data_IF_465157015798
#
_entry.id   IF_465157015798
#
_cell.length_a   1.000
_cell.length_b   1.000
_cell.length_c   1.000
_cell.angle_alpha   90.00
_cell.angle_beta   90.00
_cell.angle_gamma   90.00
#
_symmetry.space_group_name_H-M   'P 1'
#
loop_
_entity.id
_entity.type
_entity.pdbx_description
1 polymer ?
#
# COMPACT_ATOMS: atom_id res chain seq x y z
N UNK A 1 11.09 20.73 -6.49
CA UNK A 1 11.58 19.16 -6.28
C UNK A 1 11.90 19.01 -8.06
N UNK A 2 12.75 17.75 -7.70
CA UNK A 2 13.06 17.30 -9.16
C UNK A 2 11.75 16.43 -9.90
N UNK A 3 11.91 16.07 -11.11
CA UNK A 3 10.88 15.41 -11.85
C UNK A 3 10.49 14.23 -11.44
N UNK A 4 11.15 13.50 -10.32
CA UNK A 4 10.65 12.21 -10.24
C UNK A 4 10.84 12.38 -9.05
N UNK A 5 10.39 13.07 -7.62
CA UNK A 5 10.91 13.18 -6.29
C UNK A 5 9.34 13.36 -6.08
N UNK A 6 8.64 12.77 -5.25
CA UNK A 6 7.26 12.99 -4.55
C UNK A 6 7.08 13.05 -3.03
N UNK A 7 6.04 13.48 -2.77
CA UNK A 7 6.14 13.16 -1.12
C UNK A 7 5.55 11.89 -0.55
N UNK A 8 6.00 10.77 -0.01
CA UNK A 8 5.65 10.12 0.03
C UNK A 8 4.12 8.97 0.42
N UNK A 9 3.71 10.24 1.60
CA UNK A 9 2.35 10.01 2.47
C UNK A 9 1.88 11.19 2.48
N UNK A 10 -0.37 10.89 2.48
CA UNK A 10 -0.44 11.74 2.60
C UNK A 10 -1.76 11.58 3.92
N UNK A 11 -1.22 10.34 4.64
CA UNK A 11 -2.33 9.88 5.60
C UNK A 11 -1.11 10.57 7.38
N UNK A 12 -2.56 10.43 7.95
CA UNK A 12 -2.47 11.28 9.23
C UNK A 12 -1.45 10.66 9.66
N UNK A 13 -0.23 11.20 10.96
CA UNK A 13 0.76 10.65 11.18
C UNK A 13 0.99 10.19 12.54
N UNK A 14 -0.08 9.72 12.80
CA UNK A 14 -0.73 8.97 13.86
C UNK A 14 -0.99 7.56 13.38
N UNK A 15 -1.24 7.54 11.95
CA UNK A 15 -1.47 6.26 11.05
C UNK A 15 -0.54 5.18 11.35
N UNK A 16 -0.54 3.87 11.51
CA UNK A 16 0.37 3.06 11.44
C UNK A 16 0.13 2.13 9.48
N UNK A 17 1.08 2.74 8.82
CA UNK A 17 0.63 2.29 7.51
C UNK A 17 1.37 0.33 7.75
N UNK A 18 0.27 -0.70 7.04
CA UNK A 18 0.26 -1.85 6.73
C UNK A 18 1.86 -2.21 6.10
N UNK A 19 2.77 -3.50 6.12
CA UNK A 19 3.14 -3.78 4.75
C UNK A 19 2.87 -3.97 2.99
N UNK A 20 2.92 -3.58 2.26
CA UNK A 20 2.21 -3.63 1.37
C UNK A 20 3.38 -3.68 0.32
N UNK A 21 3.35 -3.85 -1.41
CA UNK A 21 4.04 -3.77 -2.61
C UNK A 21 3.53 -2.30 -2.38
N UNK A 22 4.63 -1.68 -3.35
CA UNK A 22 4.13 -0.27 -3.85
C UNK A 22 3.66 -0.47 -4.84
N UNK A 23 1.90 0.13 -5.29
CA UNK A 23 1.07 -0.16 -6.61
C UNK A 23 0.72 -1.26 -6.53
N UNK A 24 0.35 -2.54 -5.63
CA UNK A 24 0.63 -4.12 -5.47
C UNK A 24 -1.05 -4.30 -6.68
N UNK A 25 -1.35 -3.36 -6.47
CA UNK A 25 -3.11 -3.29 -7.45
C UNK A 25 -2.78 -3.07 -8.70
N UNK A 26 -2.11 -2.52 -8.99
CA UNK A 26 -2.17 -2.09 -10.53
C UNK A 26 -1.42 -2.84 -11.43
N UNK A 27 -1.31 -3.29 -12.83
CA UNK A 27 -0.64 -3.57 -14.03
C UNK A 27 0.50 -3.70 -14.30
N UNK A 28 1.17 -2.12 -14.31
CA UNK A 28 2.31 -1.50 -14.21
C UNK A 28 2.82 -1.14 -12.75
N UNK A 29 3.44 -2.18 -11.86
CA UNK A 29 4.45 -1.17 -10.75
C UNK A 29 5.77 -0.89 -10.89
N UNK A 30 6.27 -0.65 -10.19
CA UNK A 30 7.70 0.22 -10.00
C UNK A 30 8.91 -1.05 -9.76
N UNK A 31 9.50 -1.25 -9.98
CA UNK A 31 10.30 -2.25 -9.93
C UNK A 31 11.53 -2.24 -8.80
N UNK A 32 11.48 -0.79 -8.67
CA UNK A 32 12.74 0.16 -7.38
C UNK A 32 11.80 0.87 -6.73
N UNK A 33 11.86 1.45 -5.59
CA UNK A 33 11.73 2.52 -5.12
C UNK A 33 12.81 2.99 -4.19
N UNK A 34 12.70 4.35 -4.03
CA UNK A 34 14.10 5.10 -3.30
C UNK A 34 13.14 5.86 -1.98
N UNK A 35 13.35 5.84 -1.03
CA UNK A 35 13.24 6.76 0.15
C UNK A 35 14.18 7.94 0.46
N UNK A 36 13.92 9.08 0.71
CA UNK A 36 14.90 10.18 1.37
C UNK A 36 14.12 11.36 2.19
N UNK A 37 15.10 11.01 3.11
CA UNK A 37 14.71 11.42 4.86
C UNK A 37 15.20 12.97 4.57
N UNK A 38 14.67 14.03 4.57
CA UNK A 38 14.66 15.33 4.06
C UNK A 38 14.81 15.98 5.69
N UNK A 39 13.95 15.68 6.18
CA UNK A 39 13.86 16.06 8.03
C UNK A 39 13.32 14.36 8.82
N UNK A 40 14.20 14.08 9.67
CA UNK A 40 14.03 13.00 10.26
C UNK A 40 12.43 13.34 11.70
N UNK A 41 11.97 12.27 11.87
CA UNK A 41 10.65 12.50 12.56
C UNK A 41 11.65 12.08 14.13
N UNK A 42 10.77 13.07 15.18
CA UNK A 42 11.66 13.30 16.77
C UNK A 42 11.11 12.23 17.01
N UNK A 43 9.97 11.22 16.98
CA UNK A 43 9.67 9.67 17.35
C UNK A 43 9.36 9.11 16.33
N UNK A 44 9.62 7.73 16.41
CA UNK A 44 8.81 6.74 15.31
C UNK A 44 9.20 7.23 13.95
N UNK A 45 8.42 7.10 12.67
CA UNK A 45 8.33 7.55 11.23
C UNK A 45 9.44 6.55 10.62
N UNK A 46 10.01 5.40 11.33
CA UNK A 46 10.82 5.13 10.53
C UNK A 46 10.20 3.75 9.41
N UNK A 47 10.39 3.53 8.15
CA UNK A 47 10.16 3.10 7.00
C UNK A 47 10.67 1.42 7.46
N UNK A 48 9.84 0.75 8.25
CA UNK A 48 9.80 -0.13 7.93
C UNK A 48 10.13 -1.45 6.57
N UNK A 49 11.10 -2.02 6.30
CA UNK A 49 11.10 -3.15 5.40
C UNK A 49 11.09 -4.15 5.49
N UNK A 50 10.27 -5.00 4.73
CA UNK A 50 10.75 -6.74 5.11
C UNK A 50 10.32 -7.43 3.71
N UNK A 51 11.53 -8.81 3.79
CA UNK A 51 11.94 -9.28 2.43
C UNK A 51 10.29 -10.28 2.28
N UNK A 52 9.60 -9.86 1.11
CA UNK A 52 8.24 -10.76 0.65
C UNK A 52 8.77 -12.05 0.44
N UNK A 53 9.82 -12.61 -0.43
CA UNK A 53 9.88 -14.10 -0.67
C UNK A 53 9.79 -14.70 0.46
N UNK A 54 11.09 -14.50 2.18
CA UNK A 54 11.37 -14.89 2.86
C UNK A 54 9.84 -15.65 3.99
N UNK A 55 8.70 -13.92 3.39
CA UNK A 55 7.45 -14.08 4.35
C UNK A 55 6.26 -15.42 3.49
N UNK A 56 6.68 -15.21 2.01
CA UNK A 56 6.01 -16.21 1.38
C UNK A 56 6.44 -17.63 1.47
N UNK A 57 7.98 -18.04 1.74
CA UNK A 57 8.58 -19.09 2.44
C UNK A 57 7.66 -19.81 3.45
N UNK A 58 7.47 -18.65 4.47
CA UNK A 58 7.13 -18.78 5.81
C UNK A 58 5.69 -19.33 5.48
N UNK A 59 5.19 -18.47 4.80
CA UNK A 59 3.60 -18.85 4.85
C UNK A 59 3.07 -20.01 4.30
N UNK A 60 4.42 -20.57 3.21
CA UNK A 60 3.94 -22.01 2.25
C UNK A 60 4.08 -23.16 3.80
N UNK A 61 4.99 -22.54 4.29
CA UNK A 61 5.47 -23.65 6.23
C UNK A 61 4.18 -23.70 6.46
N UNK A 62 3.79 -22.76 6.98
CA UNK A 62 2.39 -22.47 8.09
C UNK A 62 1.50 -22.77 7.77
N UNK A 63 0.95 -22.68 6.26
CA UNK A 63 -0.39 -22.34 6.13
C UNK A 63 -0.95 -22.96 4.61
N UNK A 64 -0.32 -24.09 4.80
CA UNK A 64 -0.26 -24.22 3.03
C UNK A 64 -1.54 -24.54 2.55
N UNK A 65 -2.35 -25.24 3.16
CA UNK A 65 -3.73 -25.03 2.55
C UNK A 65 -4.09 -23.60 1.88
N UNK A 66 -3.82 -22.60 2.95
CA UNK A 66 -4.25 -21.66 2.46
C UNK A 66 -3.60 -20.88 1.35
N UNK A 67 -2.06 -21.11 1.00
CA UNK A 67 -0.56 -21.05 0.34
C UNK A 67 -1.37 -21.43 -1.08
N UNK A 68 -2.13 -22.68 -0.80
CA UNK A 68 -2.56 -23.62 -2.09
C UNK A 68 -3.94 -22.81 -3.01
N UNK A 69 -4.89 -22.43 -1.51
CA UNK A 69 -6.08 -22.12 -2.06
C UNK A 69 -5.75 -20.61 -2.73
N UNK A 70 -5.01 -19.49 -2.38
CA UNK A 70 -4.45 -18.76 -3.00
C UNK A 70 -4.12 -18.54 -4.11
N UNK A 71 -3.22 -19.23 -4.32
CA UNK A 71 -2.91 -19.52 -5.79
C UNK A 71 -4.14 -20.25 -6.71
N UNK A 72 -4.53 -20.67 -6.24
CA UNK A 72 -5.67 -21.62 -7.04
C UNK A 72 -7.13 -20.36 -7.67
N UNK A 73 -7.25 -19.33 -6.68
CA UNK A 73 -8.42 -18.02 -6.66
C UNK A 73 -7.85 -16.97 -6.41
N UNK A 74 -6.73 -16.85 -5.79
CA UNK A 74 -6.04 -15.61 -5.97
C UNK A 74 -7.03 -14.77 -4.69
N UNK A 75 -7.15 -13.66 -4.46
CA UNK A 75 -7.42 -12.77 -3.85
C UNK A 75 -8.67 -11.74 -3.96
N UNK A 76 -10.06 -11.67 -3.43
CA UNK A 76 -10.57 -10.72 -4.06
C UNK A 76 -10.42 -9.33 -2.50
N UNK A 77 -9.77 -8.18 -3.35
CA UNK A 77 -10.06 -6.87 -2.33
C UNK A 77 -11.12 -5.91 -2.82
N UNK A 78 -12.41 -5.96 -1.69
CA UNK A 78 -13.16 -5.59 -1.67
C UNK A 78 -12.81 -3.82 -0.90
N UNK A 79 -13.12 -2.41 -1.64
CA UNK A 79 -12.86 -1.53 -1.02
C UNK A 79 -14.12 -0.71 -0.82
N UNK A 80 -14.44 -0.08 0.18
CA UNK A 80 -15.60 0.99 0.10
C UNK A 80 -15.29 2.29 0.12
N UNK A 81 -15.57 2.80 -0.47
CA UNK A 81 -15.36 4.35 -0.52
C UNK A 81 -16.18 5.25 0.01
N UNK A 82 -16.02 6.29 0.55
CA UNK A 82 -16.73 7.17 1.05
C UNK A 82 -17.38 7.96 -0.42
N UNK A 83 -18.78 8.59 0.03
CA UNK A 83 -19.67 8.85 -1.40
C UNK A 83 -19.08 10.59 -2.04
N UNK A 84 -18.65 11.16 -0.71
CA UNK A 84 -17.69 12.50 -0.85
C UNK A 84 -16.39 12.77 -0.73
N UNK A 85 -15.43 13.41 -1.10
CA UNK A 85 -13.96 13.07 -0.24
C UNK A 85 -14.43 14.32 1.45
N UNK A 86 -14.13 13.51 2.03
CA UNK A 86 -13.66 13.43 3.77
C UNK A 86 -11.83 13.44 4.26
N UNK A 87 -11.94 14.63 4.31
CA UNK A 87 -10.28 14.84 4.65
C UNK A 87 -10.43 13.76 6.28
N UNK A 88 -11.77 13.80 7.31
CA UNK A 88 -10.87 13.90 8.52
C UNK A 88 -11.58 12.48 9.07
N UNK A 89 -12.01 11.42 8.07
CA UNK A 89 -12.72 10.04 7.96
C UNK A 89 -11.70 9.34 8.75
N UNK A 90 -10.50 9.26 8.82
CA UNK A 90 -9.26 8.91 9.20
C UNK A 90 -8.83 7.12 8.22
N UNK A 91 -9.35 7.85 7.21
CA UNK A 91 -9.18 5.97 6.62
C UNK A 91 -7.89 6.30 5.25
N UNK A 92 -7.12 5.68 4.99
CA UNK A 92 -6.25 5.47 4.08
C UNK A 92 -6.61 5.82 3.21
N UNK A 93 -7.57 5.57 2.56
CA UNK A 93 -8.22 5.83 1.45
C UNK A 93 -9.98 7.39 1.53
N UNK A 94 -9.18 7.92 1.64
CA UNK A 94 -10.06 9.05 1.92
C UNK A 94 -10.68 9.61 0.48
N UNK A 95 -10.32 8.87 -0.75
CA UNK A 95 -10.90 9.18 -2.01
C UNK A 95 -11.72 8.41 -2.42
N UNK A 96 -12.88 9.56 -3.07
CA UNK A 96 -14.07 8.35 -3.67
C UNK A 96 -14.02 7.72 -4.79
N UNK A 97 -15.27 6.75 -4.76
CA UNK A 97 -14.79 6.08 -6.38
C UNK A 97 -14.56 6.66 -7.47
N UNK A 98 -15.01 7.71 -7.61
CA UNK A 98 -15.09 8.60 -8.64
C UNK A 98 -13.13 9.03 -9.26
N UNK A 99 -13.07 9.11 -7.47
CA UNK A 99 -11.67 9.29 -7.82
C UNK A 99 -10.67 7.91 -8.56
N UNK A 100 -11.13 6.47 -7.55
CA UNK A 100 -10.54 5.79 -8.32
C UNK A 100 -10.58 4.69 -9.87
N UNK A 101 -11.99 5.37 -9.94
CA UNK A 101 -12.39 4.82 -11.51
C UNK A 101 -11.51 5.84 -12.42
N UNK A 102 -11.24 6.60 -11.89
CA UNK A 102 -10.26 8.10 -13.24
C UNK A 102 -8.86 7.09 -13.66
N UNK A 103 -8.24 6.33 -12.41
CA UNK A 103 -6.84 5.79 -12.94
C UNK A 103 -6.63 4.77 -13.68
N UNK A 104 -8.28 4.02 -12.87
CA UNK A 104 -7.70 2.77 -13.45
C UNK A 104 -7.99 2.40 -15.28
N UNK A 105 -8.51 3.32 -15.74
CA UNK A 105 -8.93 3.47 -16.94
C UNK A 105 -7.72 4.00 -17.89
N UNK A 106 -6.60 4.42 -17.88
CA UNK A 106 -5.42 4.39 -18.01
C UNK A 106 -4.03 3.78 -18.34
#
# INVERSE_FOLDING_TARGET
MADRVFTANEAPIDQFINFHHEMSLLKEFPSKIFFYCFEPAPVGGETSIVPSNIIAEKMEEQMPKVMEKVTDVGLILCLSTPKDEDEDSGQVISKTWKWCSRRMIN
#
